data_IF_473852027465
#
_entry.id   IF_473852027465
#
_cell.length_a   1.000
_cell.length_b   1.000
_cell.length_c   1.000
_cell.angle_alpha   90.00
_cell.angle_beta   90.00
_cell.angle_gamma   90.00
#
_symmetry.space_group_name_H-M   'P 1'
#
loop_
_entity.id
_entity.type
_entity.pdbx_description
1 polymer ?
#
# COMPACT_ATOMS: atom_id res chain seq x y z
N UNK A 1 1.47 -12.26 -45.17
CA UNK A 1 2.48 -11.57 -44.49
C UNK A 1 2.51 -11.76 -42.84
N UNK A 2 3.64 -12.69 -42.60
CA UNK A 2 4.07 -13.18 -41.13
C UNK A 2 5.19 -11.75 -41.17
N UNK A 3 4.54 -10.88 -40.14
CA UNK A 3 5.23 -10.01 -39.40
C UNK A 3 5.29 -10.73 -37.55
N UNK A 4 6.95 -10.66 -37.63
CA UNK A 4 7.22 -9.92 -35.88
C UNK A 4 7.40 -11.33 -35.20
N UNK A 5 8.05 -12.74 -35.51
CA UNK A 5 9.26 -13.09 -34.58
C UNK A 5 9.60 -11.65 -34.14
N UNK A 6 9.86 -11.15 -33.30
CA UNK A 6 10.79 -10.80 -32.51
C UNK A 6 12.01 -11.56 -31.71
N UNK A 7 13.29 -11.59 -32.17
CA UNK A 7 13.97 -12.70 -32.05
C UNK A 7 14.59 -11.80 -30.72
N UNK A 8 13.93 -12.51 -29.78
CA UNK A 8 14.26 -11.98 -28.11
C UNK A 8 15.93 -12.48 -27.83
N UNK A 9 16.58 -13.17 -28.48
CA UNK A 9 18.41 -13.33 -28.59
C UNK A 9 19.01 -11.94 -29.13
N UNK A 10 18.56 -11.25 -29.71
CA UNK A 10 18.94 -10.08 -30.56
C UNK A 10 18.87 -8.99 -29.55
N UNK A 11 17.75 -8.59 -29.14
CA UNK A 11 17.54 -7.61 -28.05
C UNK A 11 18.64 -7.98 -26.61
N UNK A 12 18.72 -9.32 -26.24
CA UNK A 12 19.69 -9.55 -25.08
C UNK A 12 20.87 -9.68 -25.93
N UNK A 13 21.27 -9.78 -26.87
CA UNK A 13 22.81 -9.21 -27.13
C UNK A 13 23.28 -7.84 -27.72
N UNK A 14 22.02 -7.09 -28.06
CA UNK A 14 22.02 -5.52 -28.19
C UNK A 14 22.30 -5.15 -26.61
N UNK A 15 21.67 -5.44 -25.73
CA UNK A 15 21.83 -5.09 -24.34
C UNK A 15 23.18 -5.37 -23.24
N UNK A 16 23.77 -6.37 -23.85
CA UNK A 16 25.15 -6.53 -23.34
C UNK A 16 25.92 -5.97 -23.98
N UNK A 17 26.37 -5.83 -25.39
CA UNK A 17 26.93 -4.77 -26.25
C UNK A 17 26.64 -3.44 -25.16
N UNK A 18 25.58 -2.80 -25.44
CA UNK A 18 25.76 -1.94 -23.99
C UNK A 18 26.19 -1.93 -23.02
N UNK A 19 26.11 -2.94 -22.15
CA UNK A 19 26.45 -2.84 -20.98
C UNK A 19 28.07 -3.33 -21.08
N UNK A 20 28.75 -3.85 -21.74
CA UNK A 20 30.04 -3.92 -22.00
C UNK A 20 30.86 -2.49 -22.36
N UNK A 21 30.22 -1.64 -23.08
CA UNK A 21 31.04 -0.30 -23.69
C UNK A 21 30.65 0.76 -22.46
N UNK A 22 30.13 0.66 -21.41
CA UNK A 22 29.93 1.64 -20.60
C UNK A 22 30.90 0.92 -19.21
N UNK A 23 31.33 -0.19 -19.28
CA UNK A 23 32.47 -0.34 -18.10
C UNK A 23 33.89 0.16 -18.02
N UNK A 24 34.34 1.00 -19.21
CA UNK A 24 35.54 1.59 -19.88
C UNK A 24 35.90 2.71 -19.12
N UNK A 25 35.20 3.42 -18.94
CA UNK A 25 34.54 5.11 -18.30
C UNK A 25 35.12 5.67 -16.81
N UNK A 26 36.15 4.94 -15.98
CA UNK A 26 35.73 5.80 -14.60
C UNK A 26 36.86 4.90 -13.61
N UNK A 27 37.86 4.99 -14.08
CA UNK A 27 39.06 4.38 -13.24
C UNK A 27 40.10 5.17 -13.45
N UNK A 28 40.52 6.30 -12.29
CA UNK A 28 41.80 7.43 -11.74
C UNK A 28 41.21 7.99 -10.84
N UNK A 29 41.32 7.76 -9.54
CA UNK A 29 41.74 8.72 -8.62
C UNK A 29 41.11 8.21 -7.12
N UNK A 30 41.26 7.13 -6.83
CA UNK A 30 41.33 7.07 -5.05
C UNK A 30 42.59 5.69 -5.06
N UNK A 31 43.44 6.30 -5.05
CA UNK A 31 44.38 5.40 -3.81
C UNK A 31 45.10 6.47 -3.02
N UNK A 32 45.40 6.02 -1.55
CA UNK A 32 46.09 6.77 -0.63
C UNK A 32 44.80 7.68 0.10
N UNK A 33 44.46 7.04 1.18
CA UNK A 33 44.45 7.46 2.29
C UNK A 33 44.21 6.25 3.24
N UNK A 34 45.01 6.25 4.30
CA UNK A 34 45.05 6.03 6.05
C UNK A 34 44.08 4.49 6.35
N UNK A 35 44.68 3.72 7.30
CA UNK A 35 44.65 2.46 8.14
C UNK A 35 43.86 3.15 8.84
N UNK A 36 43.03 2.07 9.76
CA UNK A 36 41.83 2.28 10.53
C UNK A 36 42.63 2.60 12.40
N UNK A 37 42.72 3.46 12.86
CA UNK A 37 42.80 3.80 14.68
C UNK A 37 41.79 3.87 14.97
N UNK A 38 41.79 3.34 16.19
CA UNK A 38 40.99 2.92 17.24
C UNK A 38 39.73 4.00 17.74
N UNK A 39 38.75 3.39 17.83
CA UNK A 39 37.41 4.84 18.22
C UNK A 39 37.48 4.83 19.88
N UNK A 40 37.80 6.02 20.02
CA UNK A 40 37.38 6.54 21.66
C UNK A 40 35.55 6.81 21.82
N UNK A 41 35.53 6.28 22.79
CA UNK A 41 33.94 6.62 23.28
C UNK A 41 34.01 7.95 23.80
N UNK A 42 32.98 8.84 23.47
CA UNK A 42 32.70 9.67 24.23
C UNK A 42 31.93 11.05 23.25
N UNK A 43 30.36 10.67 23.76
CA UNK A 43 29.71 11.65 22.83
C UNK A 43 29.11 12.67 24.36
N UNK A 44 29.38 13.85 24.14
CA UNK A 44 28.19 14.84 24.67
C UNK A 44 27.30 15.45 24.35
N UNK A 45 26.04 15.97 24.77
CA UNK A 45 24.90 16.50 24.40
C UNK A 45 24.84 17.63 23.94
N UNK A 46 23.93 18.39 23.15
CA UNK A 46 22.79 19.68 23.09
C UNK A 46 23.79 20.33 22.16
N UNK A 47 23.21 21.61 21.50
CA UNK A 47 22.13 22.62 21.17
C UNK A 47 21.81 22.85 19.62
N UNK A 48 20.45 23.20 19.78
CA UNK A 48 19.97 23.64 17.89
C UNK A 48 20.56 25.43 18.50
N UNK A 49 20.61 25.53 16.73
CA UNK A 49 20.41 27.46 16.24
C UNK A 49 19.72 27.51 15.38
N UNK A 50 18.86 28.57 15.77
CA UNK A 50 17.21 28.86 14.47
C UNK A 50 18.28 28.81 12.96
N UNK A 51 17.89 29.02 12.04
CA UNK A 51 18.10 29.82 10.36
C UNK A 51 16.75 30.92 10.39
N UNK A 52 17.10 32.51 10.49
CA UNK A 52 16.84 33.07 10.46
C UNK A 52 15.81 33.47 8.67
N UNK A 53 14.73 33.73 8.58
CA UNK A 53 14.14 34.47 7.30
C UNK A 53 14.33 35.55 6.65
N UNK A 54 15.02 35.71 5.63
CA UNK A 54 14.95 36.62 5.13
C UNK A 54 13.81 37.03 3.71
N UNK A 55 12.87 37.93 3.78
CA UNK A 55 12.69 39.00 2.90
C UNK A 55 12.92 39.54 2.12
N UNK A 56 12.85 39.17 0.69
CA UNK A 56 13.39 39.80 -0.75
C UNK A 56 12.31 40.63 -1.82
N UNK A 57 11.96 41.73 -1.41
CA UNK A 57 10.79 42.64 -2.05
C UNK A 57 11.68 43.01 -3.54
N UNK A 58 10.63 43.08 -4.46
CA UNK A 58 10.81 44.43 -5.77
C UNK A 58 9.95 43.86 -7.11
N UNK A 59 9.04 44.42 -7.25
CA UNK A 59 8.53 45.57 -8.32
C UNK A 59 7.84 45.06 -9.75
N UNK A 60 6.86 45.47 -9.67
CA UNK A 60 6.42 46.84 -10.30
C UNK A 60 6.21 46.23 -12.09
N UNK A 61 5.34 47.08 -12.33
CA UNK A 61 5.36 46.80 -14.57
C UNK A 61 4.04 46.30 -14.79
N UNK A 62 2.45 46.71 -15.44
CA UNK A 62 2.60 48.05 -15.87
C UNK A 62 2.90 48.29 -17.47
N UNK A 63 1.71 47.78 -18.32
CA UNK A 63 1.16 47.83 -19.56
C UNK A 63 0.14 46.97 -20.36
N UNK A 64 -1.10 47.85 -20.18
CA UNK A 64 -1.88 48.50 -21.15
C UNK A 64 -2.11 47.36 -22.14
N UNK A 65 -3.50 47.20 -22.27
CA UNK A 65 -4.22 47.61 -23.25
C UNK A 65 -4.47 47.36 -24.75
N UNK A 66 -6.02 47.03 -25.42
CA UNK A 66 -5.97 46.37 -26.68
C UNK A 66 -7.68 46.06 -26.78
N UNK A 67 -8.38 46.60 -27.55
CA UNK A 67 -9.46 46.00 -27.85
C UNK A 67 -9.36 45.04 -29.13
N UNK A 68 -10.50 44.42 -29.61
CA UNK A 68 -11.93 44.54 -29.52
C UNK A 68 -12.61 43.41 -30.36
N UNK A 69 -13.91 43.69 -30.29
CA UNK A 69 -15.03 42.68 -31.22
C UNK A 69 -15.11 41.19 -31.43
N UNK A 70 -15.97 41.11 -31.53
CA UNK A 70 -17.32 40.55 -31.84
C UNK A 70 -17.93 38.94 -32.42
N UNK A 71 -18.61 38.32 -32.10
CA UNK A 71 -19.91 37.87 -32.91
C UNK A 71 -19.93 36.25 -32.91
N UNK A 72 -20.95 35.64 -32.27
CA UNK A 72 -22.06 34.52 -32.90
C UNK A 72 -21.32 33.25 -33.06
N UNK A 73 -21.92 32.11 -32.82
CA UNK A 73 -23.22 31.48 -33.16
C UNK A 73 -23.52 30.01 -32.28
N UNK A 74 -24.76 29.71 -32.02
CA UNK A 74 -25.42 29.18 -31.28
C UNK A 74 -24.85 27.28 -31.95
N UNK A 75 -24.87 26.46 -30.91
CA UNK A 75 -24.84 24.72 -31.41
C UNK A 75 -24.39 24.48 -30.11
N UNK A 76 -26.15 23.95 -29.44
CA UNK A 76 -26.37 23.08 -28.06
C UNK A 76 -26.82 21.42 -28.07
N UNK A 77 -25.08 20.83 -28.05
CA UNK A 77 -25.25 19.37 -26.99
C UNK A 77 -25.30 19.32 -25.78
N UNK A 78 -26.35 18.61 -25.13
CA UNK A 78 -25.81 18.29 -23.54
C UNK A 78 -24.81 18.06 -23.02
N UNK A 79 -24.16 18.70 -22.31
CA UNK A 79 -22.76 18.08 -21.37
C UNK A 79 -23.14 17.24 -19.96
N UNK A 80 -22.10 16.45 -19.66
CA UNK A 80 -22.48 15.64 -18.65
C UNK A 80 -21.79 16.77 -17.91
N UNK A 81 -22.41 16.75 -16.28
CA UNK A 81 -21.91 17.68 -15.07
C UNK A 81 -20.69 17.06 -14.79
N UNK A 82 -19.84 18.38 -14.99
CA UNK A 82 -17.95 18.37 -14.67
C UNK A 82 -18.13 18.87 -13.50
N UNK A 83 -17.35 18.60 -12.84
CA UNK A 83 -17.55 19.62 -11.07
C UNK A 83 -15.89 19.89 -11.97
N UNK A 84 -15.24 20.75 -12.04
CA UNK A 84 -14.27 21.79 -12.61
C UNK A 84 -13.98 22.65 -11.31
N UNK A 85 -13.35 22.23 -10.36
CA UNK A 85 -13.01 23.46 -9.72
C UNK A 85 -12.15 24.58 -9.89
N UNK A 86 -12.52 25.56 -9.67
CA UNK A 86 -11.34 26.71 -10.62
C UNK A 86 -10.06 26.31 -9.57
N UNK A 87 -9.16 27.15 -10.00
CA UNK A 87 -7.68 27.30 -9.24
C UNK A 87 -8.00 28.19 -8.04
N UNK A 88 -7.56 26.98 -6.85
CA UNK A 88 -7.62 27.64 -5.59
C UNK A 88 -6.10 28.47 -5.50
N UNK A 89 -6.10 29.45 -4.52
CA UNK A 89 -5.31 30.38 -4.12
C UNK A 89 -3.58 29.84 -4.25
N UNK A 90 -3.53 28.46 -4.05
CA UNK A 90 -2.72 28.04 -3.57
C UNK A 90 -1.64 27.23 -4.96
N UNK A 91 -1.99 27.96 -6.20
CA UNK A 91 -1.12 27.42 -7.35
C UNK A 91 -1.37 25.78 -7.59
N UNK A 92 -2.63 25.39 -7.18
CA UNK A 92 -2.65 23.74 -7.53
C UNK A 92 -3.85 23.28 -8.10
N UNK A 93 -4.01 22.70 -9.25
CA UNK A 93 -5.04 22.48 -10.23
C UNK A 93 -5.30 20.73 -9.82
N UNK A 94 -6.76 20.96 -9.45
CA UNK A 94 -6.71 19.59 -9.34
C UNK A 94 -8.36 19.14 -10.04
N UNK A 95 -7.63 17.83 -10.90
CA UNK A 95 -7.98 17.40 -12.13
C UNK A 95 -8.86 15.94 -11.95
N UNK A 96 -10.21 16.54 -11.82
CA UNK A 96 -11.23 14.81 -11.26
C UNK A 96 -11.87 13.98 -12.60
N UNK A 97 -11.24 13.84 -13.53
CA UNK A 97 -11.11 13.22 -14.61
C UNK A 97 -10.55 12.06 -14.69
N UNK A 98 -10.68 10.88 -15.37
CA UNK A 98 -10.16 9.56 -15.67
C UNK A 98 -9.45 10.05 -16.27
N UNK A 99 -9.00 10.75 -17.51
CA UNK A 99 -8.22 10.67 -18.81
C UNK A 99 -7.67 12.24 -18.91
N UNK A 100 -6.62 12.58 -18.01
CA UNK A 100 -6.12 13.72 -18.59
C UNK A 100 -5.33 14.12 -19.73
N UNK A 101 -5.92 14.87 -20.52
CA UNK A 101 -5.73 15.27 -21.83
C UNK A 101 -5.14 16.93 -21.58
N UNK A 102 -4.13 17.31 -22.81
CA UNK A 102 -3.87 18.53 -22.81
C UNK A 102 -5.52 19.77 -23.05
N UNK A 103 -6.44 19.31 -23.67
CA UNK A 103 -7.61 19.72 -23.69
C UNK A 103 -8.45 20.11 -22.33
N UNK A 104 -8.31 18.71 -21.23
CA UNK A 104 -8.62 18.87 -19.75
C UNK A 104 -8.15 19.60 -19.23
N UNK A 105 -6.60 20.12 -19.47
CA UNK A 105 -6.21 20.95 -18.64
C UNK A 105 -6.70 22.45 -18.87
N UNK A 106 -6.39 22.26 -20.46
CA UNK A 106 -7.01 23.89 -20.77
C UNK A 106 -8.72 24.36 -20.37
N UNK A 107 -9.53 23.11 -20.25
CA UNK A 107 -10.52 23.15 -20.35
C UNK A 107 -10.90 23.63 -18.46
N UNK A 108 -9.78 22.93 -17.20
CA UNK A 108 -10.29 23.60 -16.25
C UNK A 108 -9.36 25.05 -15.99
N UNK A 109 -9.47 25.84 -16.96
CA UNK A 109 -8.83 26.98 -16.66
C UNK A 109 -7.19 27.05 -16.50
N UNK A 110 -6.58 26.21 -17.16
CA UNK A 110 -5.10 26.23 -16.67
C UNK A 110 -4.51 27.26 -17.99
N UNK A 111 -3.92 28.26 -17.81
CA UNK A 111 -3.56 28.86 -19.08
C UNK A 111 -2.68 28.26 -19.93
N UNK A 112 -2.40 28.29 -21.22
CA UNK A 112 -1.93 28.06 -22.29
C UNK A 112 -0.19 27.14 -21.92
N UNK A 113 -0.11 28.23 -21.10
CA UNK A 113 1.75 28.78 -20.41
C UNK A 113 1.58 27.75 -18.98
N UNK A 114 0.54 27.07 -18.39
CA UNK A 114 0.70 26.66 -17.00
C UNK A 114 1.40 27.58 -15.90
N UNK A 115 1.24 28.71 -16.15
CA UNK A 115 1.96 29.97 -15.44
C UNK A 115 1.09 29.96 -14.27
N UNK A 116 1.41 29.68 -12.80
CA UNK A 116 1.08 29.94 -11.53
C UNK A 116 0.85 28.67 -11.07
N UNK A 117 0.85 27.64 -12.21
CA UNK A 117 0.91 26.15 -11.66
C UNK A 117 1.51 25.55 -10.97
N UNK A 118 1.74 25.22 -9.55
CA UNK A 118 2.60 24.62 -8.59
C UNK A 118 2.57 23.37 -9.25
N UNK A 119 1.30 22.84 -8.76
CA UNK A 119 1.17 21.50 -8.80
C UNK A 119 0.06 20.90 -9.73
N UNK A 120 0.22 19.99 -10.62
CA UNK A 120 -0.96 19.86 -10.61
C UNK A 120 -1.45 18.29 -9.94
N UNK A 121 -2.30 17.89 -9.05
CA UNK A 121 -2.98 16.65 -8.71
C UNK A 121 -4.22 16.26 -9.00
N UNK A 122 -3.76 15.33 -9.73
CA UNK A 122 -4.92 14.13 -9.79
C UNK A 122 -5.57 12.73 -9.30
N UNK A 123 -6.75 12.25 -9.69
CA UNK A 123 -7.14 11.17 -9.15
C UNK A 123 -6.15 10.22 -8.89
N UNK A 124 -5.87 9.10 -8.34
CA UNK A 124 -5.30 7.88 -8.23
C UNK A 124 -5.56 6.74 -9.55
N UNK A 125 -6.40 6.81 -10.26
CA UNK A 125 -7.17 5.57 -11.63
C UNK A 125 -6.76 6.55 -12.61
N UNK A 126 -6.07 8.19 -12.00
CA UNK A 126 -6.11 8.94 -13.79
C UNK A 126 -5.13 7.97 -14.58
N UNK A 127 -5.55 8.27 -16.14
CA UNK A 127 -4.59 7.98 -17.13
C UNK A 127 -4.53 9.30 -17.85
N UNK A 128 -2.93 9.45 -17.66
CA UNK A 128 -2.60 10.48 -18.24
C UNK A 128 -1.20 10.42 -19.78
N UNK A 129 -1.92 11.03 -20.44
CA UNK A 129 -1.30 11.12 -21.85
C UNK A 129 -0.23 11.41 -21.71
N UNK A 130 0.94 10.81 -22.37
CA UNK A 130 2.51 10.75 -22.62
C UNK A 130 2.75 12.59 -22.75
N UNK A 131 2.05 13.19 -23.81
CA UNK A 131 1.98 14.76 -24.03
C UNK A 131 2.11 15.66 -22.73
N UNK A 132 1.26 14.87 -22.33
CA UNK A 132 0.41 16.07 -20.35
C UNK A 132 2.41 15.74 -20.17
N UNK A 133 2.25 14.72 -19.89
CA UNK A 133 3.57 14.24 -18.63
C UNK A 133 4.68 14.96 -19.25
N UNK A 134 5.11 14.63 -20.31
CA UNK A 134 6.31 15.35 -21.31
C UNK A 134 6.13 17.34 -21.14
N UNK A 135 4.93 17.79 -21.02
CA UNK A 135 5.01 19.52 -20.89
C UNK A 135 5.09 19.86 -19.40
N UNK A 136 4.49 18.85 -18.71
CA UNK A 136 4.40 19.03 -16.82
C UNK A 136 6.17 19.03 -16.20
N UNK A 137 6.93 17.84 -17.28
CA UNK A 137 8.10 17.63 -16.91
C UNK A 137 9.36 18.92 -17.30
N UNK A 138 8.59 19.42 -18.70
CA UNK A 138 9.31 20.32 -19.26
C UNK A 138 9.31 21.36 -18.59
N UNK A 139 8.03 21.91 -17.79
CA UNK A 139 7.93 23.19 -16.59
C UNK A 139 8.25 22.67 -15.21
N UNK A 140 8.81 21.45 -14.85
CA UNK A 140 9.16 21.11 -13.94
C UNK A 140 8.10 21.23 -12.73
N UNK A 141 6.94 21.08 -13.57
CA UNK A 141 5.93 20.75 -12.64
C UNK A 141 5.28 19.78 -12.23
N UNK A 142 5.40 19.70 -10.30
CA UNK A 142 5.12 18.00 -10.36
C UNK A 142 3.63 17.47 -10.42
N UNK A 143 3.69 16.68 -11.31
CA UNK A 143 2.43 15.89 -11.07
C UNK A 143 2.40 14.68 -9.58
N UNK A 144 1.11 14.93 -9.17
CA UNK A 144 0.85 14.37 -7.63
C UNK A 144 -0.46 13.83 -7.64
N UNK A 145 -0.69 12.36 -7.50
CA UNK A 145 -1.99 11.59 -7.52
C UNK A 145 -2.41 11.58 -6.08
N UNK A 146 -3.43 12.26 -6.37
CA UNK A 146 -4.49 12.12 -4.76
C UNK A 146 -4.24 11.05 -4.40
N UNK A 147 -3.53 10.69 -3.03
CA UNK A 147 -4.13 9.25 -2.01
C UNK A 147 -5.78 9.70 -1.74
N UNK A 148 -6.38 8.85 -2.36
CA UNK A 148 -7.66 8.97 -1.64
C UNK A 148 -8.43 9.54 -0.37
N UNK A 149 -7.78 10.18 0.42
CA UNK A 149 -8.40 10.65 1.53
C UNK A 149 -9.29 11.66 1.55
N UNK A 150 -9.83 12.26 0.44
CA UNK A 150 -10.86 13.40 0.23
C UNK A 150 -12.03 12.51 0.42
N UNK A 151 -12.34 11.22 0.63
CA UNK A 151 -13.53 10.55 -0.08
C UNK A 151 -14.07 10.49 1.99
N UNK A 152 -13.30 10.67 2.74
CA UNK A 152 -13.23 10.50 4.44
C UNK A 152 -14.07 11.50 5.05
N UNK A 153 -13.46 13.05 3.98
CA UNK A 153 -14.52 14.32 4.57
C UNK A 153 -16.32 14.53 4.62
N UNK A 154 -16.52 13.50 3.27
CA UNK A 154 -17.46 13.69 2.85
C UNK A 154 -18.80 12.48 3.56
N UNK A 155 -17.88 11.51 4.09
CA UNK A 155 -18.62 10.51 4.61
C UNK A 155 -19.07 10.95 6.57
N UNK A 156 -18.24 11.84 7.26
CA UNK A 156 -18.16 12.61 7.91
C UNK A 156 -20.03 13.14 8.70
N UNK A 157 -20.52 13.93 7.64
CA UNK A 157 -21.48 14.59 7.78
C UNK A 157 -22.74 14.02 7.67
N UNK A 158 -23.21 12.73 7.98
CA UNK A 158 -24.55 11.39 7.86
C UNK A 158 -24.64 10.81 8.76
N UNK A 159 -23.69 10.42 9.59
CA UNK A 159 -23.25 9.68 10.55
C UNK A 159 -23.73 10.10 12.10
N UNK A 160 -24.87 11.25 12.01
CA UNK A 160 -24.96 11.23 13.55
C UNK A 160 -26.36 10.98 13.87
N UNK A 161 -27.34 10.23 14.08
CA UNK A 161 -28.40 9.47 14.71
C UNK A 161 -27.96 7.77 15.31
N UNK A 162 -28.97 7.32 16.25
CA UNK A 162 -28.94 5.57 16.88
C UNK A 162 -28.03 5.37 17.70
N UNK A 163 -27.83 5.45 19.11
CA UNK A 163 -27.28 4.37 19.95
C UNK A 163 -28.43 4.34 20.52
N UNK A 164 -28.83 2.58 20.55
CA UNK A 164 -29.15 1.99 21.87
C UNK A 164 -28.63 0.42 21.92
N UNK A 165 -28.57 0.13 23.28
CA UNK A 165 -27.52 -0.93 23.89
C UNK A 165 -27.92 -2.15 23.76
N UNK A 166 -27.39 -2.85 24.54
CA UNK A 166 -27.36 -4.46 24.39
C UNK A 166 -26.04 -4.92 25.25
N UNK A 167 -25.98 -5.23 26.35
CA UNK A 167 -25.32 -5.94 27.53
C UNK A 167 -25.41 -7.83 27.22
N UNK A 168 -24.68 -8.40 26.83
CA UNK A 168 -25.04 -9.73 27.26
C UNK A 168 -23.44 -10.20 27.30
N UNK A 169 -24.40 -11.06 28.79
CA UNK A 169 -22.99 -11.97 29.89
C UNK A 169 -22.42 -13.05 28.94
N UNK A 170 -20.58 -13.03 29.74
CA UNK A 170 -19.67 -13.76 29.77
C UNK A 170 -19.98 -14.89 30.96
N UNK A 171 -19.80 -16.46 30.71
CA UNK A 171 -19.80 -17.33 31.67
C UNK A 171 -18.05 -17.73 31.33
N UNK A 172 -17.62 -18.01 32.79
CA UNK A 172 -16.40 -18.00 32.97
C UNK A 172 -16.20 -19.80 32.87
N UNK A 173 -14.84 -19.91 31.92
CA UNK A 173 -14.59 -21.38 31.90
C UNK A 173 -12.67 -21.26 32.01
N UNK A 174 -12.40 -21.32 33.65
CA UNK A 174 -10.96 -21.93 33.99
C UNK A 174 -11.19 -23.27 33.87
N UNK A 175 -9.84 -23.80 32.45
CA UNK A 175 -9.02 -25.03 32.53
C UNK A 175 -7.78 -25.42 32.68
N UNK A 176 -7.40 -25.56 33.85
CA UNK A 176 -6.12 -26.54 34.47
C UNK A 176 -5.65 -27.38 32.50
N UNK A 177 -4.01 -26.79 32.79
CA UNK A 177 -3.03 -27.22 31.76
C UNK A 177 -2.51 -28.27 32.44
N UNK A 178 -1.59 -29.30 32.94
CA UNK A 178 -0.58 -29.94 33.37
C UNK A 178 0.36 -30.08 31.99
N UNK A 179 1.85 -29.98 32.47
CA UNK A 179 2.87 -29.99 31.68
C UNK A 179 3.50 -31.66 31.14
N UNK A 180 3.51 -32.35 30.01
CA UNK A 180 4.40 -33.09 29.96
C UNK A 180 5.82 -32.95 29.33
N UNK A 181 6.68 -33.66 30.35
CA UNK A 181 7.98 -33.77 29.90
C UNK A 181 8.52 -34.88 28.71
N UNK A 182 8.73 -34.70 27.90
CA UNK A 182 9.37 -36.02 27.15
C UNK A 182 10.45 -35.63 25.87
N UNK A 183 11.38 -35.76 26.39
CA UNK A 183 12.74 -35.62 25.55
C UNK A 183 13.10 -36.83 25.30
N UNK A 184 12.90 -36.62 23.50
CA UNK A 184 13.44 -37.85 23.26
C UNK A 184 14.43 -37.25 21.69
N UNK A 185 15.46 -36.94 21.45
CA UNK A 185 16.26 -36.79 20.24
C UNK A 185 16.38 -37.99 19.07
N UNK A 186 16.31 -37.24 17.67
CA UNK A 186 16.24 -38.16 16.30
C UNK A 186 16.51 -36.62 15.34
N UNK A 187 17.58 -37.50 14.12
CA UNK A 187 17.89 -36.25 13.41
C UNK A 187 17.43 -35.72 12.41
N UNK A 188 17.84 -34.57 11.50
CA UNK A 188 16.46 -33.69 11.29
C UNK A 188 16.77 -34.47 9.59
N UNK A 189 15.70 -35.38 9.01
CA UNK A 189 14.81 -35.81 7.71
C UNK A 189 13.94 -34.83 7.85
N UNK A 190 14.27 -33.78 6.92
CA UNK A 190 13.18 -32.55 6.48
C UNK A 190 11.84 -33.43 5.62
N UNK A 191 11.44 -34.20 6.58
CA UNK A 191 9.81 -34.86 5.87
C UNK A 191 9.18 -33.50 7.67
N UNK A 192 8.83 -32.26 6.68
CA UNK A 192 7.85 -30.72 7.34
C UNK A 192 6.98 -31.94 7.64
N UNK A 193 6.28 -32.48 8.75
CA UNK A 193 5.31 -32.80 9.60
C UNK A 193 4.56 -31.24 9.63
N UNK A 194 3.64 -31.36 8.18
CA UNK A 194 2.20 -30.25 8.84
C UNK A 194 1.63 -30.06 9.73
N UNK A 195 1.58 -29.58 10.33
CA UNK A 195 1.00 -29.69 11.65
C UNK A 195 -0.48 -28.81 11.25
N UNK A 196 -1.77 -29.82 11.79
CA UNK A 196 -3.04 -29.41 11.61
C UNK A 196 -3.84 -28.07 12.13
N UNK A 197 -4.14 -27.62 11.32
CA UNK A 197 -4.71 -26.26 11.88
C UNK A 197 -6.15 -26.44 12.61
N UNK A 198 -5.61 -26.28 14.10
CA UNK A 198 -7.30 -26.31 14.74
C UNK A 198 -8.25 -24.75 14.48
N UNK A 199 -7.91 -23.76 14.20
CA UNK A 199 -8.49 -23.01 14.28
C UNK A 199 -8.24 -21.63 13.43
N UNK A 200 -9.14 -21.16 12.74
CA UNK A 200 -8.29 -20.17 11.67
C UNK A 200 -9.92 -19.00 12.20
N UNK A 201 -9.17 -17.65 12.20
CA UNK A 201 -9.64 -16.36 12.64
C UNK A 201 -9.89 -15.46 11.12
N UNK A 202 -11.07 -15.40 10.99
CA UNK A 202 -11.24 -14.08 9.84
C UNK A 202 -11.48 -13.37 10.35
N UNK A 203 -10.44 -11.68 10.47
CA UNK A 203 -11.24 -10.71 11.06
C UNK A 203 -11.14 -9.51 9.78
N UNK A 204 -12.13 -8.66 10.16
CA UNK A 204 -12.60 -7.60 8.88
C UNK A 204 -12.51 -6.20 9.68
N UNK A 205 -11.85 -5.53 9.08
CA UNK A 205 -11.76 -4.00 9.83
C UNK A 205 -12.19 -3.31 8.43
N UNK A 206 -13.63 -2.53 9.61
CA UNK A 206 -14.38 -1.54 8.53
C UNK A 206 -15.49 -1.82 8.31
N UNK A 207 -16.23 -1.11 8.12
CA UNK A 207 -17.62 -1.56 7.34
C UNK A 207 -18.04 -2.01 6.01
N UNK A 208 -16.93 -1.50 5.27
CA UNK A 208 -16.74 -1.43 3.76
C UNK A 208 -16.82 -2.72 3.18
N UNK A 209 -16.85 -3.65 3.67
CA UNK A 209 -16.38 -4.94 3.35
C UNK A 209 -17.66 -5.93 4.38
N UNK A 210 -18.63 -6.80 3.44
CA UNK A 210 -19.62 -7.82 4.31
C UNK A 210 -18.93 -9.13 4.34
N UNK A 211 -18.15 -9.87 5.26
CA UNK A 211 -17.99 -10.71 5.20
C UNK A 211 -18.71 -11.99 5.10
N UNK A 212 -20.06 -12.24 5.63
CA UNK A 212 -20.54 -13.61 5.72
C UNK A 212 -20.68 -13.88 4.20
N UNK A 213 -20.44 -13.40 3.14
CA UNK A 213 -20.59 -14.05 1.33
C UNK A 213 -19.03 -14.91 1.62
N UNK A 214 -18.06 -14.25 1.85
CA UNK A 214 -17.01 -14.73 1.80
C UNK A 214 -16.88 -16.18 2.82
N UNK A 215 -17.50 -15.63 4.09
CA UNK A 215 -17.77 -16.47 5.34
C UNK A 215 -18.30 -18.46 4.89
N UNK A 216 -19.03 -17.69 3.72
CA UNK A 216 -20.00 -19.17 3.32
C UNK A 216 -19.48 -19.94 2.36
N UNK A 217 -18.64 -18.87 1.82
CA UNK A 217 -17.81 -20.03 0.58
C UNK A 217 -16.55 -20.41 0.96
N UNK A 218 -16.08 -19.74 1.89
CA UNK A 218 -14.76 -20.69 2.48
C UNK A 218 -15.50 -22.07 3.67
N UNK A 219 -16.67 -21.49 3.68
CA UNK A 219 -17.00 -23.05 4.65
C UNK A 219 -17.63 -24.03 3.43
N UNK A 220 -18.10 -23.70 2.52
CA UNK A 220 -18.82 -24.82 1.27
C UNK A 220 -17.25 -25.50 0.98
N UNK A 221 -16.07 -24.85 1.10
CA UNK A 221 -14.96 -25.64 0.59
C UNK A 221 -14.06 -26.12 1.81
N UNK A 222 -14.86 -26.77 2.85
CA UNK A 222 -14.47 -27.18 4.14
C UNK A 222 -13.36 -26.46 5.24
N UNK A 223 -13.36 -25.20 4.78
CA UNK A 223 -12.55 -24.22 5.58
C UNK A 223 -13.38 -23.76 6.60
N UNK A 224 -12.71 -24.27 7.92
CA UNK A 224 -13.67 -23.68 9.26
C UNK A 224 -13.22 -22.16 9.50
N UNK A 225 -13.95 -21.40 8.88
CA UNK A 225 -14.18 -19.95 10.10
C UNK A 225 -14.62 -19.12 10.83
N UNK A 226 -13.95 -18.83 11.94
CA UNK A 226 -14.41 -17.93 12.92
C UNK A 226 -14.29 -16.56 12.55
N UNK A 227 -15.61 -15.67 12.03
CA UNK A 227 -15.66 -14.65 11.62
C UNK A 227 -15.90 -13.25 12.49
N UNK A 228 -14.77 -12.14 12.86
CA UNK A 228 -15.01 -11.21 13.21
C UNK A 228 -15.11 -10.32 12.93
N UNK A 229 -15.38 -8.63 13.18
CA UNK A 229 -15.80 -7.56 12.63
C UNK A 229 -15.39 -6.79 13.93
N UNK A 230 -14.40 -5.43 13.17
CA UNK A 230 -13.82 -4.42 14.44
C UNK A 230 -13.64 -3.49 13.36
N UNK A 231 -14.10 -1.96 14.20
CA UNK A 231 -13.90 -1.11 13.51
C UNK A 231 -12.31 -0.09 13.65
N UNK A 232 -11.78 -0.89 14.22
CA UNK A 232 -10.38 -0.42 14.72
C UNK A 232 -9.26 -0.99 14.72
N UNK A 233 -8.20 -0.74 13.53
CA UNK A 233 -7.06 -1.85 13.17
C UNK A 233 -6.34 -2.27 14.03
N UNK A 234 -6.18 -1.46 15.37
CA UNK A 234 -5.14 -1.65 16.47
C UNK A 234 -5.90 -3.20 17.07
N UNK A 235 -6.95 -2.77 17.59
CA UNK A 235 -8.28 -4.00 18.09
C UNK A 235 -8.40 -5.51 17.40
N UNK A 236 -8.04 -4.94 15.63
CA UNK A 236 -8.14 -6.20 15.29
C UNK A 236 -7.07 -7.34 15.31
N UNK A 237 -6.08 -6.21 15.13
CA UNK A 237 -4.24 -7.27 15.31
C UNK A 237 -4.37 -7.66 16.71
N UNK A 238 -4.78 -6.67 17.65
CA UNK A 238 -4.73 -7.55 19.09
C UNK A 238 -5.32 -8.49 19.11
N UNK A 239 -6.80 -8.65 18.49
CA UNK A 239 -7.30 -9.86 18.55
C UNK A 239 -6.86 -11.17 17.99
N UNK A 240 -6.48 -10.56 16.42
CA UNK A 240 -5.44 -12.07 16.03
C UNK A 240 -4.13 -12.45 16.79
N UNK A 241 -3.44 -11.30 17.37
CA UNK A 241 -2.57 -11.79 17.91
C UNK A 241 -2.89 -13.03 19.66
N UNK A 242 -3.87 -12.44 20.12
CA UNK A 242 -4.34 -13.68 20.93
C UNK A 242 -5.02 -14.58 20.67
N UNK A 243 -5.53 -14.81 19.41
CA UNK A 243 -5.68 -15.84 18.96
C UNK A 243 -5.01 -16.99 18.37
N UNK A 244 -3.51 -15.84 17.80
CA UNK A 244 -2.56 -17.17 17.26
C UNK A 244 -1.45 -17.34 18.11
N UNK A 245 -1.19 -16.79 19.24
CA UNK A 245 -0.53 -17.54 20.31
C UNK A 245 -1.04 -18.72 20.86
N UNK A 246 -2.13 -19.01 20.52
CA UNK A 246 -2.62 -20.25 21.12
C UNK A 246 -2.27 -21.40 20.48
N UNK A 247 -2.19 -22.62 20.29
CA UNK A 247 -1.49 -23.68 19.79
C UNK A 247 -2.57 -23.59 18.45
N UNK A 248 -1.35 -24.16 17.33
CA UNK A 248 -2.60 -24.68 16.41
C UNK A 248 -3.19 -23.69 15.34
N UNK A 249 -3.20 -21.95 15.18
CA UNK A 249 -4.10 -21.24 14.91
C UNK A 249 -3.51 -20.22 13.44
N UNK A 250 -4.47 -20.22 12.86
CA UNK A 250 -4.04 -19.33 11.16
C UNK A 250 -4.85 -18.08 11.34
N UNK A 251 -4.58 -16.91 10.47
CA UNK A 251 -5.51 -15.80 10.89
C UNK A 251 -5.67 -14.69 10.00
N UNK A 252 -6.73 -14.71 9.38
CA UNK A 252 -6.75 -13.48 7.92
C UNK A 252 -7.56 -12.18 8.56
N UNK A 253 -6.43 -11.09 8.32
CA UNK A 253 -6.87 -9.29 8.16
C UNK A 253 -7.54 -8.80 7.54
N UNK A 254 -8.79 -8.82 7.05
CA UNK A 254 -8.98 -7.98 5.57
C UNK A 254 -9.21 -6.66 6.14
N UNK A 255 -8.31 -5.84 5.74
CA UNK A 255 -8.22 -4.09 5.85
C UNK A 255 -7.71 -3.38 4.35
N UNK A 256 -8.21 -2.27 4.47
CA UNK A 256 -8.36 -1.13 3.30
C UNK A 256 -7.04 -0.68 3.74
N UNK A 257 -6.18 -0.90 5.08
CA UNK A 257 -4.85 -0.27 5.01
C UNK A 257 -3.85 -1.67 5.68
N UNK A 258 -3.32 -2.34 4.63
CA UNK A 258 -2.35 -3.85 4.87
C UNK A 258 -1.25 -3.08 5.37
N UNK A 259 -0.57 -2.07 5.33
CA UNK A 259 0.62 -1.37 5.66
C UNK A 259 0.23 -1.35 6.68
N UNK A 260 -0.65 -0.58 7.50
CA UNK A 260 -0.97 0.11 9.05
C UNK A 260 -1.02 -1.65 9.63
N UNK A 261 -1.38 -2.36 9.04
CA UNK A 261 -1.77 -3.54 9.87
C UNK A 261 -0.31 -4.59 9.90
N UNK A 262 -0.26 -4.92 8.93
CA UNK A 262 1.27 -5.68 9.18
C UNK A 262 2.48 -4.93 9.49
N UNK A 263 2.42 -3.65 9.38
CA UNK A 263 2.93 -2.93 11.06
C UNK A 263 3.01 -3.26 12.68
N UNK A 264 1.82 -3.08 12.61
CA UNK A 264 0.85 -3.22 13.61
C UNK A 264 1.39 -4.54 14.34
N UNK A 265 0.91 -5.98 13.17
CA UNK A 265 0.81 -7.14 13.39
C UNK A 265 2.09 -7.75 13.77
N UNK A 266 2.70 -7.27 13.48
CA UNK A 266 4.23 -7.80 13.30
C UNK A 266 5.34 -7.01 14.31
N UNK A 267 4.03 -6.58 15.44
CA UNK A 267 5.00 -5.99 17.18
C UNK A 267 4.48 -6.74 17.87
N UNK A 268 3.44 -7.56 17.59
CA UNK A 268 3.18 -8.73 18.51
C UNK A 268 3.98 -9.89 18.85
N UNK A 269 4.45 -10.88 19.42
CA UNK A 269 5.38 -11.50 19.57
C UNK A 269 4.58 -12.91 19.31
N UNK A 270 5.60 -13.51 18.14
CA UNK A 270 4.74 -14.87 18.04
C UNK A 270 4.26 -14.93 16.35
N UNK A 271 3.96 -13.78 16.19
CA UNK A 271 3.22 -13.24 15.05
C UNK A 271 3.92 -12.70 13.61
N UNK A 272 3.92 -13.67 13.07
CA UNK A 272 4.02 -13.07 11.34
C UNK A 272 3.27 -13.02 10.28
N UNK A 273 3.05 -11.94 10.16
CA UNK A 273 2.54 -11.39 9.09
C UNK A 273 2.93 -11.08 7.73
N UNK A 274 2.48 -11.36 7.05
CA UNK A 274 2.42 -10.97 4.93
C UNK A 274 1.56 -10.13 4.45
N UNK A 275 1.52 -9.65 3.29
CA UNK A 275 0.42 -8.96 2.79
C UNK A 275 0.38 -9.64 1.85
N UNK A 276 -0.84 -10.21 1.22
CA UNK A 276 -1.50 -10.79 -0.15
C UNK A 276 -1.63 -10.21 -0.81
N UNK A 277 -1.06 -9.63 -2.29
CA UNK A 277 -1.65 -9.12 -3.12
C UNK A 277 -2.06 -9.87 -4.21
N UNK A 278 -1.34 -11.22 -4.40
CA UNK A 278 -1.52 -12.48 -5.37
C UNK A 278 -1.32 -13.82 -4.56
N UNK A 279 -2.14 -14.68 -4.97
CA UNK A 279 -2.12 -16.41 -4.08
C UNK A 279 -1.50 -16.57 -4.28
N UNK A 280 -0.29 -16.76 -5.67
CA UNK A 280 1.08 -17.66 -5.77
C UNK A 280 2.04 -17.03 -5.06
N UNK A 281 2.03 -15.36 -4.98
CA UNK A 281 3.14 -15.09 -4.07
C UNK A 281 2.64 -14.75 -2.98
N UNK A 282 1.44 -14.29 -2.07
CA UNK A 282 1.12 -14.99 -0.63
C UNK A 282 0.94 -16.18 -0.22
N UNK A 283 0.96 -17.32 -0.92
CA UNK A 283 1.79 -18.61 -0.17
C UNK A 283 2.65 -18.71 -0.42
N UNK A 284 4.07 -18.05 -1.69
CA UNK A 284 4.68 -18.59 -1.29
C UNK A 284 6.07 -17.49 -0.03
N UNK A 285 5.15 -16.38 -0.14
CA UNK A 285 5.73 -15.16 1.46
C UNK A 285 5.54 -16.29 2.09
N UNK A 286 4.03 -16.38 2.71
CA UNK A 286 3.90 -17.25 3.88
C UNK A 286 4.80 -17.94 3.70
N UNK A 287 5.50 -19.40 2.96
CA UNK A 287 6.24 -20.19 2.97
C UNK A 287 7.78 -20.02 3.87
N UNK A 288 8.41 -18.69 2.84
CA UNK A 288 9.33 -18.37 3.41
C UNK A 288 9.55 -17.49 4.74
N UNK A 289 8.77 -17.45 5.25
CA UNK A 289 8.33 -16.90 6.52
C UNK A 289 7.94 -17.35 7.42
N UNK A 290 7.28 -18.54 7.20
CA UNK A 290 6.57 -19.46 8.28
C UNK A 290 5.39 -18.67 8.92
N UNK A 291 5.17 -17.61 7.99
CA UNK A 291 4.17 -16.98 8.39
C UNK A 291 2.42 -17.55 8.94
N UNK A 292 1.82 -16.86 10.01
CA UNK A 292 0.40 -17.72 10.38
C UNK A 292 -0.49 -16.75 10.75
N UNK A 293 -0.34 -15.12 10.19
CA UNK A 293 -1.14 -14.22 9.56
C UNK A 293 -1.04 -13.79 8.22
N UNK A 294 -2.13 -13.58 7.55
CA UNK A 294 -2.41 -13.07 6.26
C UNK A 294 -3.13 -11.98 5.89
N UNK A 295 -2.57 -10.61 5.30
CA UNK A 295 -3.57 -9.34 5.63
C UNK A 295 -4.04 -9.19 3.89
N UNK A 296 -5.04 -8.70 3.64
CA UNK A 296 -5.55 -8.18 2.63
C UNK A 296 -6.34 -7.58 2.13
N UNK A 297 -6.12 -6.70 1.32
CA UNK A 297 -7.38 -5.39 1.07
C UNK A 297 -8.43 -5.75 -0.11
N UNK A 298 -9.67 -6.03 0.50
CA UNK A 298 -10.70 -6.31 -0.03
C UNK A 298 -10.46 -5.85 -0.86
N UNK A 299 -10.66 -4.39 -1.48
CA UNK A 299 -11.14 -3.31 -2.64
C UNK A 299 -9.84 -3.81 -3.47
N UNK A 300 -9.13 -4.09 -3.51
CA UNK A 300 -7.78 -3.98 -4.41
C UNK A 300 -7.89 -5.29 -5.34
N UNK A 301 -8.43 -6.58 -4.34
CA UNK A 301 -8.75 -8.00 -4.76
C UNK A 301 -10.19 -8.27 -5.47
N UNK A 302 -10.36 -9.02 -6.17
CA UNK A 302 -11.88 -9.40 -6.18
C UNK A 302 -12.35 -10.93 -5.77
N UNK A 303 -13.75 -11.00 -5.35
CA UNK A 303 -14.13 -11.98 -4.09
C UNK A 303 -13.31 -13.37 -4.62
N UNK A 304 -13.31 -13.58 -6.09
CA UNK A 304 -12.43 -14.98 -6.03
C UNK A 304 -11.05 -14.59 -5.67
N UNK A 305 -10.06 -13.63 -6.09
CA UNK A 305 -8.96 -13.82 -5.92
C UNK A 305 -9.14 -13.94 -4.09
N UNK A 306 -9.47 -13.24 -3.59
CA UNK A 306 -9.92 -13.43 -1.94
C UNK A 306 -9.53 -14.65 -1.27
N UNK A 307 -10.89 -15.47 -1.76
CA UNK A 307 -10.89 -16.38 -1.57
C UNK A 307 -9.73 -17.85 -1.91
N UNK A 308 -9.12 -17.52 -3.05
CA UNK A 308 -8.45 -18.24 -3.35
C UNK A 308 -6.88 -17.63 -2.51
N UNK A 309 -6.47 -16.44 -2.26
CA UNK A 309 -5.29 -16.53 -1.60
C UNK A 309 -5.81 -16.77 -0.05
N UNK A 310 -6.74 -16.95 0.44
CA UNK A 310 -7.23 -17.22 1.68
C UNK A 310 -7.49 -18.62 2.09
N UNK A 311 -7.78 -19.83 0.97
CA UNK A 311 -7.74 -21.31 0.89
C UNK A 311 -5.81 -21.73 0.66
N UNK A 312 -5.12 -20.76 -0.31
CA UNK A 312 -3.90 -21.27 -1.17
C UNK A 312 -3.29 -21.50 1.11
N UNK A 313 -3.14 -20.27 0.98
CA UNK A 313 -3.06 -19.55 2.69
C UNK A 313 -3.34 -20.61 3.78
N UNK A 314 -4.35 -21.10 3.76
CA UNK A 314 -4.93 -22.06 4.99
C UNK A 314 -4.46 -23.65 4.45
N UNK A 315 -4.38 -23.99 2.94
CA UNK A 315 -3.94 -25.54 2.64
C UNK A 315 -2.17 -25.68 2.66
N UNK A 316 -1.85 -24.09 2.87
CA UNK A 316 -0.45 -24.53 3.26
C UNK A 316 -0.02 -24.75 4.43
N UNK A 317 -0.76 -24.55 5.60
CA UNK A 317 -0.87 -25.16 6.52
C UNK A 317 0.01 -24.20 7.90
N UNK A 318 -0.01 -24.57 9.14
CA UNK A 318 1.32 -24.06 10.04
C UNK A 318 2.44 -24.43 9.44
N UNK A 319 3.21 -23.60 9.71
CA UNK A 319 4.94 -23.22 9.30
C UNK A 319 6.10 -23.34 10.53
N UNK A 320 7.11 -23.91 10.47
CA UNK A 320 8.00 -23.90 11.39
C UNK A 320 8.28 -22.56 11.19
N UNK A 321 8.43 -22.07 12.25
CA UNK A 321 9.26 -20.41 11.91
C UNK A 321 10.75 -21.00 10.91
N UNK A 322 11.57 -20.29 10.25
CA UNK A 322 12.90 -20.34 9.78
C UNK A 322 13.80 -20.27 10.76
N UNK A 323 14.72 -20.87 11.05
CA UNK A 323 16.04 -20.83 12.40
C UNK A 323 16.21 -19.69 11.70
N UNK A 324 16.56 -19.09 10.52
CA UNK A 324 17.12 -17.42 10.81
C UNK A 324 16.42 -16.58 11.38
N UNK A 325 15.03 -16.87 11.38
CA UNK A 325 14.46 -16.01 12.19
C UNK A 325 14.11 -16.34 13.78
N UNK A 326 14.11 -17.54 14.04
CA UNK A 326 13.72 -17.46 15.38
C UNK A 326 14.97 -16.41 16.44
N UNK A 327 15.76 -16.70 15.96
CA UNK A 327 17.16 -15.77 17.26
C UNK A 327 16.63 -14.16 17.13
N UNK A 328 15.59 -13.82 16.15
CA UNK A 328 15.41 -12.20 16.38
C UNK A 328 13.65 -12.02 16.42
N UNK A 329 12.90 -13.18 17.13
CA UNK A 329 11.54 -13.19 17.19
C UNK A 329 11.27 -13.08 19.05
N UNK A 330 12.21 -12.76 20.02
CA UNK A 330 11.93 -12.46 21.11
C UNK A 330 11.25 -14.44 21.95
#
# INVERSE_FOLDING_TARGET
MNRSSWDIEAIVREVLAALASQGSGGGAGWAELAQPTAIPAGCPPDRPAAFSAKDSKSERGSGSAGSEAAASSAGSPSSPISGVSGPREDGQVRIASRLVTMAELRACGVPENLAGVRRVVVRPDALITPMVQDELQRRNIPLVRELGLDELEGAAAAATTSADGGQGSLPDRSARIEPATGTSGGSPGLTGKTLSVQKFLLVVHGKAYEPAGLAARLTAERVPVDVRQTECILRATDLLAEALQKANSLGVLLTSYPAIGLCAANRHPGVRAVWGLEPAQAALDARNLGANLLIINPKTASPYQLEKMIREFYRAGLRPCPEALKSRLG
#
